data_IF_202397476915
#
_entry.id   IF_202397476915
#
_cell.length_a   1.000
_cell.length_b   1.000
_cell.length_c   1.000
_cell.angle_alpha   90.00
_cell.angle_beta   90.00
_cell.angle_gamma   90.00
#
_symmetry.space_group_name_H-M   'P 1'
#
loop_
_entity.id
_entity.type
_entity.pdbx_description
1 polymer ?
#
# COMPACT_ATOMS: atom_id res chain seq x y z
N UNK A 1 -23.41 -10.10 16.80
CA UNK A 1 -21.69 -10.40 17.08
C UNK A 1 -21.03 -9.66 17.00
N UNK A 2 -21.24 -9.08 19.06
CA UNK A 2 -20.62 -8.11 19.48
C UNK A 2 -19.07 -8.98 19.35
N UNK A 3 -17.43 -7.85 18.87
CA UNK A 3 -16.76 -8.49 19.26
C UNK A 3 -16.56 -7.93 20.32
N UNK A 4 -15.29 -9.40 20.99
CA UNK A 4 -15.09 -9.11 22.19
C UNK A 4 -14.21 -7.71 23.00
N UNK A 5 -14.53 -7.36 24.24
CA UNK A 5 -13.70 -6.39 24.76
C UNK A 5 -12.61 -5.94 24.72
N UNK A 6 -11.87 -6.92 25.16
CA UNK A 6 -10.32 -6.75 24.45
C UNK A 6 -10.14 -6.04 22.94
N UNK A 7 -10.70 -6.75 22.32
CA UNK A 7 -10.21 -6.07 20.39
C UNK A 7 -11.10 -4.89 20.14
N UNK A 8 -11.97 -4.43 21.33
CA UNK A 8 -12.44 -3.30 20.92
C UNK A 8 -11.70 -2.38 21.97
N UNK A 9 -11.31 -2.46 22.71
CA UNK A 9 -10.13 -1.82 23.47
C UNK A 9 -8.99 -1.34 22.82
N UNK A 10 -8.89 -2.36 21.66
CA UNK A 10 -7.56 -2.75 20.88
C UNK A 10 -7.65 -1.59 19.88
N UNK A 11 -8.73 -1.61 19.00
CA UNK A 11 -9.30 -0.75 18.42
C UNK A 11 -9.54 0.52 18.49
N UNK A 12 -9.85 0.88 19.49
CA UNK A 12 -10.44 2.20 20.47
C UNK A 12 -9.04 2.93 20.49
N UNK A 13 -7.92 2.08 20.93
CA UNK A 13 -6.43 2.70 21.35
C UNK A 13 -5.78 3.00 19.97
N UNK A 14 -6.16 1.97 18.74
CA UNK A 14 -5.60 2.01 17.65
C UNK A 14 -6.01 3.53 16.80
N UNK A 15 -7.23 3.57 16.84
CA UNK A 15 -8.19 5.08 16.70
C UNK A 15 -8.02 6.23 17.45
N UNK A 16 -7.75 6.26 18.30
CA UNK A 16 -7.03 7.26 19.25
C UNK A 16 -5.57 7.48 19.26
N UNK A 17 -4.84 6.69 18.75
CA UNK A 17 -3.71 6.69 18.37
C UNK A 17 -3.30 7.00 16.97
N UNK A 18 -4.40 6.90 16.08
CA UNK A 18 -4.45 7.32 15.07
C UNK A 18 -5.06 9.12 14.68
N UNK A 19 -5.61 8.97 15.63
CA UNK A 19 -5.77 10.64 16.03
C UNK A 19 -5.22 11.66 16.32
N UNK A 20 -4.34 11.00 17.14
CA UNK A 20 -3.68 12.01 17.83
C UNK A 20 -2.31 12.05 17.18
N UNK A 21 -1.42 10.81 16.67
CA UNK A 21 -0.08 10.59 15.97
C UNK A 21 -0.19 9.98 14.75
N UNK A 22 -0.89 10.68 13.37
CA UNK A 22 -1.30 10.09 12.31
C UNK A 22 -0.49 9.51 11.66
N UNK A 23 1.04 10.44 11.40
CA UNK A 23 2.26 9.60 10.55
C UNK A 23 2.76 8.67 11.35
N UNK A 24 2.37 8.25 12.76
CA UNK A 24 3.91 7.67 13.47
C UNK A 24 2.91 6.27 13.37
N UNK A 25 1.20 6.57 13.88
CA UNK A 25 0.24 5.40 13.80
C UNK A 25 0.33 4.26 12.41
N UNK A 26 0.16 5.49 10.98
CA UNK A 26 0.52 4.97 9.59
C UNK A 26 1.65 4.12 9.28
N UNK A 27 2.83 4.97 9.34
CA UNK A 27 4.38 4.06 9.26
C UNK A 27 4.20 2.63 10.14
N UNK A 28 4.14 2.69 11.26
CA UNK A 28 4.04 1.64 12.24
C UNK A 28 2.98 0.54 11.13
N UNK A 29 1.89 0.43 11.08
CA UNK A 29 0.86 -0.04 10.17
C UNK A 29 1.22 -0.57 8.86
N UNK A 30 1.71 0.69 8.21
CA UNK A 30 2.30 0.07 6.77
C UNK A 30 3.84 -0.72 6.93
N UNK A 31 4.18 -0.45 8.03
CA UNK A 31 5.68 -1.67 8.37
C UNK A 31 4.96 -3.01 8.61
N UNK A 32 3.92 -3.14 9.23
CA UNK A 32 3.29 -4.59 9.84
C UNK A 32 2.68 -5.24 8.37
N UNK A 33 2.12 -4.38 7.94
CA UNK A 33 1.79 -5.00 6.75
C UNK A 33 2.11 -5.38 5.29
N UNK A 34 3.48 -4.62 4.90
CA UNK A 34 4.62 -4.94 4.06
C UNK A 34 4.94 -5.92 4.39
N UNK A 35 5.79 -6.45 6.12
CA UNK A 35 6.52 -7.41 6.09
C UNK A 35 5.78 -8.23 5.91
N UNK A 36 4.33 -8.65 7.03
CA UNK A 36 3.26 -10.05 7.12
C UNK A 36 3.49 -9.96 5.33
N UNK A 37 2.87 -9.26 4.27
CA UNK A 37 2.15 -9.19 3.22
C UNK A 37 3.89 -9.92 2.60
N UNK A 38 5.32 -9.59 2.55
CA UNK A 38 6.09 -10.61 2.47
C UNK A 38 6.35 -11.93 3.01
N UNK A 39 5.92 -11.96 4.23
CA UNK A 39 6.25 -13.60 4.71
C UNK A 39 5.14 -14.12 4.11
N UNK A 40 3.99 -13.68 3.87
CA UNK A 40 2.79 -14.35 3.23
C UNK A 40 2.85 -14.80 2.33
N UNK A 41 3.58 -13.73 1.09
CA UNK A 41 3.87 -14.38 -0.27
C UNK A 41 5.10 -15.50 -0.19
N UNK A 42 5.58 -15.56 0.69
CA UNK A 42 6.70 -16.70 1.06
C UNK A 42 6.29 -17.80 1.28
N UNK A 43 5.61 -18.12 2.44
CA UNK A 43 4.82 -19.14 2.54
C UNK A 43 3.88 -19.85 1.48
N UNK A 44 3.36 -18.89 0.80
CA UNK A 44 2.10 -19.24 -0.23
C UNK A 44 3.33 -20.03 -1.39
N UNK A 45 4.63 -19.71 -1.41
CA UNK A 45 5.17 -20.01 -2.25
C UNK A 45 6.50 -21.64 -2.13
N UNK A 46 6.17 -21.98 -0.47
CA UNK A 46 6.81 -23.05 -0.59
C UNK A 46 8.17 -22.89 -0.24
N UNK A 47 8.95 -21.70 -0.35
CA UNK A 47 10.23 -21.04 -0.09
C UNK A 47 10.97 -20.75 1.21
N UNK A 48 11.86 -21.03 1.15
CA UNK A 48 12.70 -20.90 2.73
C UNK A 48 12.15 -19.38 3.05
N UNK A 49 12.14 -19.23 4.28
CA UNK A 49 11.48 -17.40 4.74
C UNK A 49 13.06 -16.69 4.70
N UNK A 50 13.17 -15.68 3.94
CA UNK A 50 14.03 -14.66 3.39
C UNK A 50 14.28 -13.42 3.90
N UNK A 51 14.86 -12.55 4.64
CA UNK A 51 14.71 -11.65 5.63
C UNK A 51 14.67 -10.42 4.78
N UNK A 52 15.74 -10.34 3.36
CA UNK A 52 15.92 -9.41 3.04
C UNK A 52 14.84 -8.34 2.29
N UNK A 53 13.45 -9.63 1.85
CA UNK A 53 12.62 -8.73 0.82
C UNK A 53 11.71 -8.48 2.25
N UNK A 54 11.45 -9.31 3.66
CA UNK A 54 10.76 -8.74 4.41
C UNK A 54 11.05 -7.42 4.94
N UNK A 55 12.78 -7.25 5.56
CA UNK A 55 13.11 -6.02 6.14
C UNK A 55 12.91 -4.71 4.82
N UNK A 56 12.70 -4.91 3.35
CA UNK A 56 12.97 -4.25 2.39
C UNK A 56 11.26 -3.80 2.50
N UNK A 57 10.73 -4.50 2.37
CA UNK A 57 8.88 -3.86 2.83
C UNK A 57 8.58 -3.58 3.72
N UNK A 58 8.94 -4.09 4.85
CA UNK A 58 9.09 -3.46 6.26
C UNK A 58 9.66 -1.88 6.45
N UNK A 59 10.45 -1.56 6.02
CA UNK A 59 11.32 -0.68 6.16
C UNK A 59 10.77 0.77 5.05
N UNK A 60 10.05 -0.24 3.53
CA UNK A 60 9.79 0.84 3.00
C UNK A 60 8.29 1.22 3.30
N UNK A 61 7.59 0.59 4.08
CA UNK A 61 6.18 0.60 4.64
C UNK A 61 6.21 1.58 6.17
N UNK A 62 7.51 1.56 6.90
CA UNK A 62 7.91 2.26 7.64
C UNK A 62 8.08 3.64 7.32
N UNK A 63 8.89 4.20 6.39
CA UNK A 63 9.59 5.35 6.32
C UNK A 63 8.54 5.92 5.33
N UNK A 64 8.12 5.37 4.26
CA UNK A 64 7.13 5.87 3.27
C UNK A 64 5.48 5.38 2.79
N UNK A 65 5.30 4.18 3.42
CA UNK A 65 3.87 4.02 3.24
C UNK A 65 2.43 4.44 3.89
N UNK A 66 3.14 5.25 5.33
CA UNK A 66 2.37 6.29 5.90
C UNK A 66 2.64 7.57 5.67
N UNK A 67 3.70 8.02 5.32
CA UNK A 67 4.09 9.39 5.44
C UNK A 67 4.01 10.34 4.00
N UNK A 68 3.94 9.54 2.72
CA UNK A 68 4.08 9.71 1.67
C UNK A 68 2.77 10.24 1.20
N UNK A 69 1.52 9.25 1.54
CA UNK A 69 0.43 8.86 1.18
C UNK A 69 -0.68 10.63 1.93
N UNK A 70 0.03 10.45 3.33
CA UNK A 70 -0.72 11.55 4.37
C UNK A 70 -0.46 12.67 3.87
N UNK A 71 0.69 13.54 3.24
CA UNK A 71 0.67 14.67 2.73
C UNK A 71 0.53 14.60 1.23
N UNK A 72 0.25 13.82 0.81
CA UNK A 72 -0.15 13.81 -0.70
C UNK A 72 -1.73 14.41 -0.78
N UNK A 73 -2.47 13.44 0.28
CA UNK A 73 -3.59 13.96 0.56
C UNK A 73 -4.05 15.23 0.98
N UNK A 74 -3.37 15.79 1.63
CA UNK A 74 -3.36 16.91 2.41
C UNK A 74 -3.30 18.01 1.29
N UNK A 75 -2.20 17.83 0.38
CA UNK A 75 -2.26 18.58 -0.90
C UNK A 75 -3.38 18.41 -1.46
N UNK A 76 -3.87 17.36 -1.81
CA UNK A 76 -5.03 17.31 -2.63
C UNK A 76 -6.31 17.68 -2.40
N UNK A 77 -6.76 17.84 -0.97
CA UNK A 77 -7.60 18.41 -0.20
C UNK A 77 -7.54 20.14 -0.41
N UNK A 78 -6.35 20.65 -0.21
CA UNK A 78 -5.77 22.02 -0.69
C UNK A 78 -6.16 22.33 -2.25
N UNK A 79 -5.91 21.48 -3.00
CA UNK A 79 -6.02 22.03 -4.48
C UNK A 79 -7.46 21.86 -4.90
N UNK A 80 -8.33 21.02 -4.29
CA UNK A 80 -9.33 20.52 -4.29
C UNK A 80 -10.46 21.17 -3.85
N UNK A 81 -10.93 22.14 -3.02
CA UNK A 81 -11.79 22.10 -1.88
C UNK A 81 -12.81 22.17 -2.15
N UNK A 82 -13.92 21.34 -0.99
CA UNK A 82 -15.10 20.94 -1.89
C UNK A 82 -16.32 22.00 -2.02
N UNK A 83 -16.04 23.22 -1.76
CA UNK A 83 -16.97 24.35 -1.49
C UNK A 83 -16.66 24.98 -2.70
N UNK A 84 -15.80 24.77 -3.51
CA UNK A 84 -15.38 25.96 -4.88
C UNK A 84 -15.40 24.86 -6.24
N UNK A 85 -15.03 23.41 -6.03
CA UNK A 85 -14.66 23.11 -7.26
C UNK A 85 -16.13 21.92 -7.73
N UNK A 86 -16.34 22.12 -9.07
CA UNK A 86 -17.44 21.19 -9.07
C UNK A 86 -17.11 19.76 -9.65
N UNK A 87 -17.69 18.83 -9.17
CA UNK A 87 -17.28 17.24 -9.02
C UNK A 87 -16.09 17.42 -8.18
N UNK A 88 -15.81 17.18 -6.88
CA UNK A 88 -14.56 17.20 -6.49
C UNK A 88 -13.80 16.22 -5.95
N UNK A 89 -14.74 15.12 -5.62
CA UNK A 89 -14.91 13.56 -5.46
C UNK A 89 -13.87 13.21 -7.03
N UNK A 90 -14.77 13.46 -8.22
CA UNK A 90 -14.26 12.81 -9.41
C UNK A 90 -12.90 13.28 -9.77
N UNK A 91 -12.55 14.68 -9.75
CA UNK A 91 -11.23 15.18 -10.27
C UNK A 91 -9.87 14.45 -8.83
N UNK A 92 -10.83 14.35 -7.49
CA UNK A 92 -9.38 13.66 -6.74
C UNK A 92 -8.88 12.39 -6.88
N UNK A 93 -10.64 11.53 -7.49
CA UNK A 93 -9.67 10.42 -7.84
C UNK A 93 -8.88 9.91 -8.81
N UNK A 94 -9.21 10.84 -10.09
CA UNK A 94 -8.63 11.38 -11.41
C UNK A 94 -6.98 11.72 -11.21
N UNK A 95 -6.63 12.41 -10.34
CA UNK A 95 -5.57 12.55 -10.07
C UNK A 95 -4.96 11.98 -9.26
N UNK A 96 -5.31 11.09 -7.80
CA UNK A 96 -4.95 10.00 -7.48
C UNK A 96 -4.46 8.64 -8.49
N UNK A 97 -5.47 8.29 -9.62
CA UNK A 97 -5.50 7.08 -9.88
C UNK A 97 -4.22 7.79 -11.73
N UNK A 98 -4.04 8.73 -12.09
CA UNK A 98 -3.43 9.22 -13.41
C UNK A 98 -2.07 9.80 -13.00
N UNK A 99 -1.83 10.46 -11.83
CA UNK A 99 -0.46 11.34 -11.10
C UNK A 99 -0.42 10.58 -9.99
N UNK A 100 -0.82 10.44 -9.01
CA UNK A 100 -0.10 9.80 -8.04
C UNK A 100 0.24 8.40 -7.97
N UNK A 101 -0.89 7.35 -8.11
CA UNK A 101 -0.61 6.12 -8.07
C UNK A 101 0.64 5.82 -9.50
N UNK A 102 0.46 6.29 -10.43
CA UNK A 102 1.99 5.83 -11.22
C UNK A 102 3.12 5.82 -10.76
N UNK A 103 3.21 6.83 -10.51
CA UNK A 103 4.93 8.14 -9.38
C UNK A 103 4.99 7.21 -8.03
N UNK A 104 3.90 6.95 -7.42
CA UNK A 104 3.77 5.66 -6.20
C UNK A 104 4.63 4.43 -7.14
N UNK A 105 3.75 3.67 -7.83
CA UNK A 105 3.96 2.34 -8.31
C UNK A 105 5.64 2.20 -8.63
N UNK A 106 5.96 3.05 -9.73
CA UNK A 106 7.86 3.29 -9.93
C UNK A 106 8.62 3.50 -8.67
N UNK A 107 8.00 4.49 -7.76
CA UNK A 107 9.00 4.74 -6.52
C UNK A 107 8.51 3.60 -5.64
N UNK A 108 7.64 2.81 -5.76
CA UNK A 108 7.35 1.67 -4.93
C UNK A 108 8.66 0.56 -4.99
N UNK A 109 8.79 0.38 -6.48
CA UNK A 109 9.44 -0.88 -7.52
C UNK A 109 10.87 -0.31 -7.29
N UNK A 110 11.48 0.81 -7.53
CA UNK A 110 12.78 1.33 -7.07
C UNK A 110 13.14 1.44 -6.06
N UNK A 111 12.43 1.65 -5.08
CA UNK A 111 13.07 1.72 -3.47
C UNK A 111 12.71 0.52 -2.94
N UNK A 112 12.00 -0.43 -3.40
CA UNK A 112 11.77 -1.67 -2.75
C UNK A 112 13.43 -2.91 -3.41
N UNK A 113 13.34 -2.68 -4.58
CA UNK A 113 14.57 -3.20 -4.81
C UNK A 113 15.95 -2.57 -4.50
N UNK A 114 16.23 -1.59 -4.42
CA UNK A 114 17.27 -0.71 -3.59
C UNK A 114 17.51 -1.22 -2.18
N UNK A 115 16.11 -1.46 -1.32
CA UNK A 115 16.37 -1.84 0.15
C UNK A 115 16.55 -3.32 -0.20
N UNK A 116 16.33 -4.34 -1.19
CA UNK A 116 17.28 -5.56 -0.89
C UNK A 116 18.13 -5.33 -1.69
N UNK A 117 18.78 -4.53 -1.66
CA UNK A 117 20.27 -4.35 -2.31
C UNK A 117 20.59 -4.57 -4.34
N UNK A 118 20.05 -4.75 -4.45
CA UNK A 118 19.85 -4.46 -5.87
C UNK A 118 20.98 -3.21 -6.48
N UNK A 119 21.91 -3.58 -7.19
CA UNK A 119 22.56 -2.11 -7.54
C UNK A 119 21.40 -1.36 -8.60
N UNK A 120 22.01 0.11 -8.87
CA UNK A 120 20.74 0.77 -9.51
C UNK A 120 20.50 0.26 -10.54
N UNK A 121 21.30 -0.38 -12.08
CA UNK A 121 21.22 -0.98 -13.09
C UNK A 121 20.01 -2.10 -13.07
N UNK A 122 19.95 -2.59 -12.28
CA UNK A 122 18.82 -4.28 -11.39
C UNK A 122 18.11 -3.85 -11.25
N UNK A 123 18.02 -2.38 -10.28
CA UNK A 123 16.36 -1.78 -9.85
C UNK A 123 15.88 -1.56 -10.98
N UNK A 124 16.65 -0.28 -11.98
CA UNK A 124 15.88 0.43 -13.45
C UNK A 124 14.98 -0.98 -13.99
N UNK A 125 16.24 -2.10 -14.51
CA UNK A 125 15.46 -3.09 -15.02
C UNK A 125 14.29 -3.73 -14.84
N UNK A 126 14.32 -4.07 -13.54
CA UNK A 126 13.16 -4.44 -12.47
C UNK A 126 11.96 -3.83 -12.47
N UNK A 127 12.12 -2.88 -12.06
CA UNK A 127 11.22 -0.87 -12.70
C UNK A 127 10.29 -1.47 -13.95
N UNK A 128 10.90 -0.87 -14.96
CA UNK A 128 11.04 -1.25 -16.40
C UNK A 128 10.15 -2.48 -16.74
N UNK A 129 10.34 -3.39 -15.99
CA UNK A 129 10.22 -4.74 -15.99
C UNK A 129 8.72 -5.22 -15.64
N UNK A 130 8.19 -4.70 -14.63
CA UNK A 130 6.86 -4.83 -13.88
C UNK A 130 6.40 -3.45 -13.91
N UNK A 131 6.84 -2.14 -14.09
CA UNK A 131 6.15 -1.41 -14.07
C UNK A 131 4.73 -1.74 -14.83
N UNK A 132 4.30 -1.62 -16.31
CA UNK A 132 3.36 -1.39 -16.82
C UNK A 132 2.42 -2.68 -16.09
N UNK A 133 3.11 -3.85 -15.96
CA UNK A 133 2.16 -5.08 -15.89
C UNK A 133 0.87 -4.72 -13.98
N UNK A 134 2.38 -4.23 -13.36
CA UNK A 134 1.47 -3.99 -11.93
C UNK A 134 0.51 -2.58 -11.39
N UNK A 135 0.95 -1.66 -12.78
CA UNK A 135 0.24 -0.02 -12.52
C UNK A 135 -0.93 -0.84 -13.73
N UNK A 136 -1.30 -1.52 -14.18
CA UNK A 136 -2.42 -2.07 -15.17
C UNK A 136 -3.47 -2.74 -13.70
N UNK A 137 -2.59 -3.64 -13.10
CA UNK A 137 -2.96 -4.09 -12.13
C UNK A 137 -3.44 -3.65 -11.16
N UNK A 138 -3.01 -2.35 -10.68
CA UNK A 138 -3.67 -1.16 -9.48
C UNK A 138 -4.40 -0.70 -9.65
N UNK A 139 -4.58 -0.16 -11.22
CA UNK A 139 -6.02 0.66 -11.44
C UNK A 139 -7.08 -0.58 -12.12
N UNK A 140 -7.36 -1.32 -12.41
CA UNK A 140 -8.03 -2.30 -12.54
C UNK A 140 -8.25 -2.46 -11.04
N UNK A 141 -7.52 -3.27 -10.50
CA UNK A 141 -8.12 -4.16 -8.70
C UNK A 141 -8.33 -3.41 -7.70
N UNK A 142 -7.34 -2.26 -7.47
CA UNK A 142 -7.65 -1.62 -6.32
C UNK A 142 -8.84 -0.42 -6.73
N UNK A 143 -8.96 -0.46 -7.87
CA UNK A 143 -10.46 0.55 -8.26
C UNK A 143 -11.58 -0.45 -8.08
N UNK A 144 -11.86 -1.62 -8.75
CA UNK A 144 -12.72 -2.18 -8.36
C UNK A 144 -12.87 -2.70 -6.84
N UNK A 145 -12.04 -2.80 -5.60
CA UNK A 145 -11.98 -2.75 -4.33
C UNK A 145 -12.36 -1.82 -3.38
N UNK A 146 -12.18 -0.51 -4.33
CA UNK A 146 -12.00 0.84 -3.87
C UNK A 146 -14.15 0.83 -4.25
N UNK A 147 -14.47 0.91 -5.20
CA UNK A 147 -15.86 0.58 -5.94
C UNK A 147 -16.78 -0.22 -4.82
N UNK A 148 -16.04 -1.63 -4.29
CA UNK A 148 -16.78 -2.74 -3.45
C UNK A 148 -16.92 -1.88 -1.64
N UNK A 149 -15.72 -1.22 -1.90
CA UNK A 149 -15.95 -0.65 -0.29
C UNK A 149 -16.52 0.63 -0.01
N UNK A 150 -16.94 1.03 -1.08
CA UNK A 150 -17.69 2.03 -0.99
C UNK A 150 -19.43 1.66 -0.92
N UNK A 151 -19.64 1.31 -2.15
CA UNK A 151 -21.08 0.64 -2.27
C UNK A 151 -21.49 -0.20 -0.95
N UNK A 152 -20.79 -1.32 -0.44
CA UNK A 152 -21.30 -2.43 0.21
C UNK A 152 -20.48 -2.22 1.66
N UNK A 153 -19.53 -1.43 1.82
CA UNK A 153 -18.82 -1.92 3.10
C UNK A 153 -18.95 -0.81 4.04
N UNK A 154 -19.89 -1.20 5.19
CA UNK A 154 -20.00 0.27 5.88
C UNK A 154 -19.24 1.06 6.43
N UNK A 155 -19.72 2.37 6.75
CA UNK A 155 -18.33 3.63 7.10
C UNK A 155 -17.27 3.14 7.80
N UNK A 156 -17.73 2.31 9.14
CA UNK A 156 -16.76 2.03 10.16
C UNK A 156 -16.03 0.85 9.64
N UNK A 157 -16.03 -0.31 9.15
CA UNK A 157 -15.56 -1.08 8.32
C UNK A 157 -14.91 -1.01 7.18
N UNK A 158 -15.32 0.25 6.63
CA UNK A 158 -13.79 0.64 5.14
C UNK A 158 -12.47 0.82 5.48
N UNK A 159 -12.36 1.41 6.59
CA UNK A 159 -10.56 1.01 6.40
C UNK A 159 -10.14 -0.06 6.93
N UNK A 160 -11.12 -1.09 7.64
CA UNK A 160 -10.40 -2.70 7.96
C UNK A 160 -10.51 -3.13 6.25
N UNK A 161 -11.19 -3.01 5.72
CA UNK A 161 -11.02 -4.04 4.70
C UNK A 161 -10.17 -2.93 3.39
N UNK A 162 -10.39 -1.97 3.47
CA UNK A 162 -8.69 -1.16 2.70
C UNK A 162 -7.53 -2.06 3.50
N UNK A 163 -7.23 -1.83 4.43
CA UNK A 163 -5.89 -2.84 5.05
C UNK A 163 -5.83 -4.21 4.82
N UNK A 164 -6.87 -4.90 4.47
CA UNK A 164 -6.86 -6.06 4.31
C UNK A 164 -6.79 -6.17 2.41
N UNK A 165 -7.03 -5.28 1.88
CA UNK A 165 -6.96 -5.04 0.06
C UNK A 165 -5.49 -4.36 0.19
N UNK A 166 -4.69 -3.83 0.88
CA UNK A 166 -3.08 -3.62 0.97
C UNK A 166 -2.76 -4.74 1.17
N UNK A 167 -2.80 -5.31 2.25
CA UNK A 167 -2.13 -6.75 2.70
C UNK A 167 -1.85 -7.43 1.50
N UNK A 168 -3.11 -7.60 0.95
CA UNK A 168 -3.32 -8.85 -0.47
C UNK A 168 -2.32 -8.37 -1.60
N UNK A 169 -2.80 -6.66 -1.58
CA UNK A 169 -1.78 -5.82 -2.99
C UNK A 169 -0.51 -6.07 -2.61
N UNK A 170 0.32 -5.88 -1.23
CA UNK A 170 1.62 -6.32 -0.90
C UNK A 170 2.58 -7.66 -0.96
N UNK A 171 1.62 -8.62 -0.75
CA UNK A 171 1.62 -10.00 -1.10
C UNK A 171 1.78 -10.08 -2.64
N UNK A 172 0.77 -9.31 -3.75
CA UNK A 172 0.78 -9.79 -4.93
C UNK A 172 1.97 -8.81 -5.32
N UNK A 173 2.92 -7.75 -4.79
CA UNK A 173 4.05 -7.47 -5.46
C UNK A 173 5.34 -8.03 -5.00
N UNK A 174 5.38 -8.68 -3.62
CA UNK A 174 6.12 -9.42 -3.51
C UNK A 174 6.14 -10.62 -4.08
N UNK A 175 4.88 -11.41 -4.75
CA UNK A 175 5.21 -12.49 -5.49
C UNK A 175 5.99 -12.12 -7.33
N UNK A 176 4.82 -11.30 -7.41
CA UNK A 176 6.02 -10.57 -8.69
C UNK A 176 7.09 -10.41 -8.85
N UNK A 177 7.35 -9.30 -7.83
CA UNK A 177 9.03 -9.27 -7.91
C UNK A 177 9.77 -10.29 -7.91
N UNK A 178 9.32 -11.58 -6.94
CA UNK A 178 10.47 -12.72 -7.09
C UNK A 178 10.35 -13.19 -7.94
N UNK A 179 9.13 -13.51 -8.68
CA UNK A 179 8.91 -14.54 -10.22
C UNK A 179 9.55 -13.91 -10.98
N UNK A 180 9.72 -12.16 -11.11
CA UNK A 180 10.63 -11.72 -11.99
C UNK A 180 12.05 -11.94 -11.59
N UNK A 181 12.64 -12.24 -10.67
CA UNK A 181 14.41 -12.14 -9.88
C UNK A 181 14.26 -13.61 -10.48
N UNK A 182 13.71 -14.87 -10.44
CA UNK A 182 13.48 -16.39 -10.66
C UNK A 182 13.71 -16.77 -12.19
N UNK A 183 12.78 -15.80 -12.66
CA UNK A 183 12.77 -15.94 -14.27
C UNK A 183 14.39 -15.53 -14.70
N UNK A 184 15.16 -15.61 -13.77
CA UNK A 184 16.47 -14.58 -14.51
C UNK A 184 18.14 -15.57 -14.07
N UNK A 185 17.47 -16.45 -13.25
CA UNK A 185 18.49 -17.50 -12.96
C UNK A 185 18.06 -18.47 -13.31
#
# INVERSE_FOLDING_TARGET
MALSKPIMNLLASYLQNLYLHPIKTKAITSCVVGTAGSIASQVVAGDNIRLDPILAFGLYGLLFGGTIPHYFYEFIEGMFPEEVVAFPLAKKLLFERLIFAPFMQAFSLYTLARFEGKNHKAALKQLLALYLPILEANWKWLTLFQVINLAFVPPMLRVLFMNLVGFGWAMFLATKRRQQSQKKN
#
